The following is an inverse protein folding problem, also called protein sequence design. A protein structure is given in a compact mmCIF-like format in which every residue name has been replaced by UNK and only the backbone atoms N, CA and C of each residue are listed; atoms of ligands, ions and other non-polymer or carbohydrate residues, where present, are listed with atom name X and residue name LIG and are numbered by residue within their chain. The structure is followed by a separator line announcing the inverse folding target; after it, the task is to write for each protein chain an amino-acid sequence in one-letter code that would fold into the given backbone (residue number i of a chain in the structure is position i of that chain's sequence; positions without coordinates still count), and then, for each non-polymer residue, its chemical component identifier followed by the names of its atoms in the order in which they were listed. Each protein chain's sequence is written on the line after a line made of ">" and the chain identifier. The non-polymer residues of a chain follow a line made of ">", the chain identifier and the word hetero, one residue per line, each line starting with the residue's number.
data_IF_331367401787
#
_entry.id   IF_331367401787
#
_cell.length_a   1.000
_cell.length_b   1.000
_cell.length_c   1.000
_cell.angle_alpha   90.00
_cell.angle_beta   90.00
_cell.angle_gamma   90.00
#
_symmetry.space_group_name_H-M   'P 1'
#
loop_
_entity.id
_entity.type
_entity.pdbx_description
1 polymer ?
#
# COMPACT_ATOMS: atom_id res chain seq x y z
N UNK A 1 9.82 -18.99 -10.53
CA UNK A 1 10.01 -17.64 -9.88
C UNK A 1 9.17 -16.51 -10.21
N UNK A 2 8.86 -15.55 -9.62
CA UNK A 2 8.30 -14.40 -10.68
C UNK A 2 8.85 -13.41 -11.44
N UNK A 3 8.43 -13.30 -12.58
CA UNK A 3 9.41 -12.55 -13.82
C UNK A 3 9.27 -11.19 -12.93
N UNK A 4 11.09 -10.58 -12.65
CA UNK A 4 11.14 -9.42 -12.20
C UNK A 4 10.71 -8.11 -13.70
N UNK A 5 9.95 -7.26 -13.43
CA UNK A 5 9.34 -5.97 -14.11
C UNK A 5 10.74 -5.49 -13.81
N UNK A 6 11.39 -4.75 -15.22
CA UNK A 6 12.30 -3.71 -15.16
C UNK A 6 11.57 -2.80 -15.77
N UNK A 7 10.32 -2.61 -16.18
CA UNK A 7 10.37 -0.90 -16.90
C UNK A 7 8.82 -1.15 -17.17
N UNK A 8 8.17 -0.30 -16.47
CA UNK A 8 6.71 0.51 -16.91
C UNK A 8 5.93 -0.30 -17.92
N UNK A 9 6.66 -0.48 -19.11
CA UNK A 9 6.07 -1.06 -20.73
C UNK A 9 6.16 -2.44 -20.49
N UNK A 10 6.66 -3.09 -19.56
CA UNK A 10 6.18 -4.13 -19.25
C UNK A 10 5.16 -4.62 -18.15
N UNK A 11 4.41 -4.06 -17.57
CA UNK A 11 3.32 -3.55 -16.98
C UNK A 11 1.99 -3.34 -17.62
N UNK A 12 1.43 -3.77 -18.48
CA UNK A 12 0.80 -3.68 -19.72
C UNK A 12 0.36 -2.35 -19.21
N UNK A 13 0.19 -0.97 -19.45
CA UNK A 13 0.27 -0.01 -19.10
C UNK A 13 -1.26 0.09 -19.46
N UNK A 14 -1.61 0.94 -17.65
CA UNK A 14 -2.98 1.30 -17.74
C UNK A 14 -3.68 3.12 -18.36
N UNK A 15 -4.57 3.05 -19.02
CA UNK A 15 -4.59 4.51 -19.76
C UNK A 15 -5.12 5.18 -18.54
N UNK A 16 -5.61 5.37 -17.24
CA UNK A 16 -5.60 5.72 -16.13
C UNK A 16 -4.76 5.90 -15.23
N UNK A 17 -3.50 5.78 -15.95
CA UNK A 17 -1.99 5.78 -14.82
C UNK A 17 -1.27 6.47 -15.63
N UNK A 18 0.15 7.60 -15.35
CA UNK A 18 0.46 7.55 -15.96
C UNK A 18 1.92 7.49 -15.21
N UNK A 19 3.23 7.98 -16.39
CA UNK A 19 4.41 7.29 -15.53
C UNK A 19 4.93 8.80 -15.00
N UNK A 20 5.78 8.69 -13.90
CA UNK A 20 6.15 9.67 -13.47
C UNK A 20 7.63 9.70 -13.36
N UNK A 21 7.96 8.82 -12.81
CA UNK A 21 9.37 8.29 -12.50
C UNK A 21 9.84 6.70 -12.85
N UNK A 22 10.58 6.48 -13.29
CA UNK A 22 11.59 4.77 -13.31
C UNK A 22 12.68 4.62 -13.55
N UNK A 23 13.31 3.98 -12.44
CA UNK A 23 14.87 3.74 -12.27
C UNK A 23 15.24 2.39 -11.89
N UNK A 24 16.69 1.92 -11.82
CA UNK A 24 16.78 0.34 -11.57
C UNK A 24 17.85 0.89 -10.44
N UNK A 25 17.47 0.45 -9.18
CA UNK A 25 17.95 0.60 -7.85
C UNK A 25 19.15 -0.28 -7.92
N UNK A 26 20.44 -0.08 -7.83
CA UNK A 26 21.24 -0.93 -7.84
C UNK A 26 21.75 -1.94 -6.13
N UNK A 27 22.07 -0.86 -5.30
CA UNK A 27 21.70 -1.17 -3.79
C UNK A 27 20.96 -2.11 -3.25
N UNK A 28 19.70 -2.34 -3.84
CA UNK A 28 18.72 -2.97 -3.44
C UNK A 28 18.33 -4.09 -4.32
N UNK A 29 19.29 -4.05 -5.60
CA UNK A 29 18.23 -4.66 -6.60
C UNK A 29 16.90 -4.96 -7.39
N UNK A 30 16.59 -3.50 -7.37
CA UNK A 30 15.08 -3.31 -7.38
C UNK A 30 14.55 -2.28 -8.52
N UNK A 31 13.68 -2.41 -9.71
CA UNK A 31 13.04 -1.72 -10.34
C UNK A 31 12.11 -0.48 -9.60
N UNK A 32 12.56 0.47 -9.63
CA UNK A 32 11.12 1.54 -8.69
C UNK A 32 10.99 1.81 -10.02
N UNK A 33 9.39 1.80 -9.82
CA UNK A 33 8.15 3.18 -10.95
C UNK A 33 7.49 3.80 -9.66
N UNK A 34 7.65 4.87 -10.10
CA UNK A 34 6.29 5.86 -9.50
C UNK A 34 5.41 6.16 -10.49
N UNK A 35 4.00 5.97 -10.54
CA UNK A 35 2.99 6.48 -11.36
C UNK A 35 2.04 7.29 -10.56
N UNK A 36 1.34 8.39 -11.18
CA UNK A 36 0.33 8.61 -11.03
C UNK A 36 -1.12 8.56 -11.69
N UNK A 37 -2.17 8.22 -10.90
CA UNK A 37 -3.60 8.08 -10.91
C UNK A 37 -4.12 9.38 -12.03
N UNK A 38 -4.49 9.34 -13.01
CA UNK A 38 -4.87 10.57 -13.54
C UNK A 38 -6.22 11.48 -12.42
N UNK A 39 -7.44 10.51 -11.96
CA UNK A 39 -8.41 11.16 -11.99
C UNK A 39 -8.27 11.49 -10.16
N UNK A 40 -7.61 10.68 -9.61
CA UNK A 40 -7.75 11.40 -8.10
C UNK A 40 -6.47 11.74 -7.68
N UNK A 41 -5.10 12.23 -8.25
CA UNK A 41 -3.82 12.15 -8.21
C UNK A 41 -3.12 11.66 -7.33
N UNK A 42 -3.51 10.22 -6.93
CA UNK A 42 -2.74 9.38 -6.33
C UNK A 42 -1.95 8.74 -6.93
N UNK A 43 -0.69 8.42 -5.91
CA UNK A 43 0.98 8.19 -6.20
C UNK A 43 0.65 6.70 -6.02
N UNK A 44 1.65 5.56 -6.92
CA UNK A 44 1.31 4.28 -6.82
C UNK A 44 3.11 4.26 -7.10
N UNK A 45 3.75 3.68 -5.71
CA UNK A 45 5.05 3.05 -6.26
C UNK A 45 5.43 1.73 -6.28
N UNK A 46 5.59 1.43 -7.51
CA UNK A 46 5.78 0.02 -7.81
C UNK A 46 7.25 -0.38 -7.52
N UNK A 47 7.50 -1.17 -6.83
CA UNK A 47 8.74 -1.89 -6.49
C UNK A 47 8.97 -3.27 -7.06
N UNK A 48 9.57 -3.77 -7.99
CA UNK A 48 9.72 -5.30 -8.59
C UNK A 48 11.62 -5.61 -8.30
N UNK A 49 11.98 -7.09 -7.54
CA UNK A 49 12.96 -7.49 -7.38
C UNK A 49 12.45 -9.09 -8.05
N UNK A 50 13.53 -10.18 -7.13
CA UNK A 50 13.47 -11.12 -7.38
C UNK A 50 12.93 -11.89 -5.73
N UNK A 51 12.41 -10.76 -5.01
CA UNK A 51 12.48 -11.54 -3.65
C UNK A 51 10.75 -12.24 -3.80
N UNK A 52 10.37 -13.44 -3.72
CA UNK A 52 9.42 -14.00 -3.85
C UNK A 52 7.94 -13.41 -2.58
N UNK A 53 8.30 -12.40 -1.85
CA UNK A 53 7.44 -12.05 -0.75
C UNK A 53 6.49 -11.00 -1.56
N UNK A 54 5.42 -10.72 -1.31
CA UNK A 54 4.71 -9.75 -1.81
C UNK A 54 4.27 -8.58 -1.01
N UNK A 55 4.39 -7.36 -0.77
CA UNK A 55 3.98 -6.67 0.27
C UNK A 55 2.60 -5.54 -1.21
N UNK A 56 1.72 -5.34 -0.27
CA UNK A 56 0.90 -4.00 -0.51
C UNK A 56 0.84 -3.44 0.40
N UNK A 57 0.94 -1.83 0.37
CA UNK A 57 0.86 -0.74 1.28
C UNK A 57 -0.05 0.89 1.30
N UNK A 58 -1.43 0.76 1.41
CA UNK A 58 -2.00 1.72 1.62
C UNK A 58 -1.68 3.20 2.40
N UNK A 59 -1.20 4.04 2.17
CA UNK A 59 -0.62 4.79 2.72
C UNK A 59 -1.17 6.76 2.28
N UNK A 60 -1.26 7.06 3.27
CA UNK A 60 -2.49 8.26 3.54
C UNK A 60 -1.52 9.25 4.44
N UNK A 61 -1.20 10.39 3.89
CA UNK A 61 -0.76 11.79 4.64
C UNK A 61 -2.06 11.78 5.74
N UNK A 62 -1.82 12.25 6.44
CA UNK A 62 -2.71 12.17 7.71
C UNK A 62 -2.08 12.97 9.14
N UNK A 63 -1.80 14.27 8.56
CA UNK A 63 -1.41 15.51 9.67
C UNK A 63 -2.32 15.45 10.61
N UNK A 64 -1.94 15.52 11.91
CA UNK A 64 -2.99 16.32 12.78
C UNK A 64 -3.09 17.72 13.09
N UNK A 65 -4.25 18.20 13.30
CA UNK A 65 -4.26 19.59 13.19
C UNK A 65 -4.81 19.63 14.81
N UNK A 66 -4.67 19.16 16.00
CA UNK A 66 -4.88 19.04 16.98
C UNK A 66 -3.90 18.06 18.01
N UNK A 67 -4.32 17.92 19.15
CA UNK A 67 -4.02 16.27 19.98
C UNK A 67 -5.20 15.49 20.66
N UNK A 68 -6.13 15.18 19.63
CA UNK A 68 -7.32 14.32 19.83
C UNK A 68 -7.33 13.18 19.33
N UNK A 69 -6.30 12.56 18.76
CA UNK A 69 -5.42 11.58 18.58
C UNK A 69 -6.54 11.14 17.04
N UNK A 70 -7.35 11.71 16.46
CA UNK A 70 -7.96 11.40 15.36
C UNK A 70 -7.57 10.53 14.25
N UNK A 71 -6.15 10.84 13.90
CA UNK A 71 -5.75 9.99 12.67
C UNK A 71 -5.95 8.22 12.92
N UNK A 72 -5.54 8.23 14.62
CA UNK A 72 -5.06 6.88 14.93
C UNK A 72 -6.64 6.37 15.21
N UNK A 73 -8.03 7.19 16.20
CA UNK A 73 -9.00 6.63 15.93
C UNK A 73 -9.69 5.97 14.94
N UNK A 74 -9.48 6.79 13.61
CA UNK A 74 -9.71 6.58 12.09
C UNK A 74 -9.37 5.18 11.56
N UNK A 75 -7.71 4.90 11.99
CA UNK A 75 -7.17 3.73 11.84
C UNK A 75 -7.69 2.62 12.18
N UNK A 76 -8.23 2.83 13.66
CA UNK A 76 -8.74 1.48 14.15
C UNK A 76 -10.35 1.32 13.41
N UNK A 77 -10.72 2.63 12.79
CA UNK A 77 -12.17 2.39 12.48
C UNK A 77 -12.48 2.44 11.44
N UNK A 78 -11.76 2.43 10.30
CA UNK A 78 -11.63 1.34 9.31
C UNK A 78 -11.71 0.28 8.98
N UNK A 79 -10.85 -0.34 9.90
CA UNK A 79 -10.72 -2.08 9.51
C UNK A 79 -11.45 -2.57 10.65
N UNK A 80 -13.02 -1.80 11.04
CA UNK A 80 -13.95 -2.57 11.89
C UNK A 80 -14.98 -2.88 10.73
N UNK A 81 -14.82 -2.87 9.92
CA UNK A 81 -15.90 -3.46 8.43
C UNK A 81 -15.94 -2.40 7.41
N UNK A 82 -16.52 -2.59 5.86
CA UNK A 82 -17.17 -2.20 5.46
C UNK A 82 -17.97 -2.71 4.29
N UNK A 83 -17.92 -1.70 3.58
CA UNK A 83 -19.34 -2.44 2.67
C UNK A 83 -19.86 -3.37 2.01
N UNK A 84 -18.58 -4.19 1.69
CA UNK A 84 -18.41 -5.69 0.93
C UNK A 84 -18.15 -6.66 2.04
N UNK A 85 -17.57 -6.18 3.36
CA UNK A 85 -17.41 -7.17 4.61
C UNK A 85 -17.99 -6.57 6.02
N UNK A 86 -19.01 -6.80 5.59
CA UNK A 86 -20.08 -5.85 6.76
C UNK A 86 -20.04 -6.45 8.51
N UNK A 87 -19.15 -7.80 8.17
CA UNK A 87 -18.49 -8.61 9.40
C UNK A 87 -17.86 -7.79 10.89
N UNK A 88 -18.31 -7.90 11.94
CA UNK A 88 -17.69 -7.29 13.16
C UNK A 88 -16.20 -7.46 13.53
N UNK A 89 -15.21 -6.89 13.29
CA UNK A 89 -13.41 -6.87 13.68
C UNK A 89 -13.12 -8.14 12.24
N UNK A 90 -13.39 -7.59 10.72
CA UNK A 90 -12.91 -8.37 9.69
C UNK A 90 -11.56 -8.45 10.04
N UNK A 91 -10.53 -7.83 10.33
CA UNK A 91 -8.61 -7.45 10.57
C UNK A 91 -8.42 -8.44 11.41
N UNK A 92 -9.34 -8.57 12.67
CA UNK A 92 -8.82 -10.11 13.63
C UNK A 92 -8.99 -11.45 13.21
N UNK A 93 -10.42 -11.28 12.30
CA UNK A 93 -10.44 -12.81 11.73
C UNK A 93 -9.55 -13.00 10.51
N UNK A 94 -9.16 -12.04 9.61
CA UNK A 94 -7.71 -12.11 8.88
C UNK A 94 -6.67 -13.03 9.67
N UNK A 95 -5.92 -11.75 10.33
CA UNK A 95 -4.85 -12.31 11.04
C UNK A 95 -5.28 -13.61 11.95
N UNK A 96 -6.06 -14.36 12.14
CA UNK A 96 -6.12 -15.32 12.84
C UNK A 96 -6.28 -16.58 11.64
N UNK A 97 -7.14 -16.63 10.97
CA UNK A 97 -7.38 -17.13 9.70
C UNK A 97 -6.76 -17.40 8.49
N UNK A 98 -5.52 -16.37 8.52
CA UNK A 98 -4.90 -15.98 7.05
C UNK A 98 -3.48 -16.81 7.53
N UNK A 99 -2.88 -17.14 6.33
CA UNK A 99 -1.64 -17.95 6.49
C UNK A 99 -0.21 -16.12 5.81
N UNK A 100 -1.13 -15.46 5.95
CA UNK A 100 -0.11 -13.91 5.42
C UNK A 100 0.37 -13.97 6.45
N UNK A 101 1.72 -13.48 6.12
CA UNK A 101 3.22 -13.48 6.73
C UNK A 101 2.76 -12.44 7.70
N UNK A 102 2.46 -11.09 7.40
CA UNK A 102 2.17 -9.38 7.99
C UNK A 102 0.98 -9.14 7.48
N UNK A 103 -0.08 -8.73 8.49
CA UNK A 103 -0.80 -7.66 8.74
C UNK A 103 -0.58 -6.69 9.82
N UNK A 104 -1.03 -5.36 9.64
CA UNK A 104 -0.99 -4.53 10.63
C UNK A 104 -1.33 -2.94 9.83
N UNK A 105 -1.39 -1.93 10.68
CA UNK A 105 -1.93 -0.59 10.91
C UNK A 105 -0.88 0.30 11.86
N UNK A 106 -0.92 1.46 10.86
CA UNK A 106 -0.02 1.80 11.76
C UNK A 106 -0.17 3.81 11.84
N UNK A 107 0.05 3.95 12.63
CA UNK A 107 -0.32 5.81 13.03
C UNK A 107 0.87 6.40 13.36
N UNK A 108 1.24 7.40 12.46
CA UNK A 108 2.57 7.95 12.64
C UNK A 108 2.32 9.67 13.34
N UNK A 109 3.10 10.27 13.21
CA UNK A 109 2.77 12.36 13.53
C UNK A 109 2.16 12.40 12.38
N UNK A 110 2.55 12.12 11.05
CA UNK A 110 1.91 12.35 9.62
C UNK A 110 1.19 11.82 8.69
N UNK A 111 1.40 10.52 8.87
CA UNK A 111 0.51 9.39 8.20
C UNK A 111 0.38 8.34 8.90
N UNK A 112 -0.90 7.47 8.20
CA UNK A 112 -1.03 6.24 8.61
C UNK A 112 -0.92 5.18 7.21
N UNK A 113 -0.64 3.69 7.42
CA UNK A 113 0.11 3.15 6.62
C UNK A 113 -0.60 1.88 7.26
N UNK A 114 -1.03 1.07 5.80
CA UNK A 114 -1.68 -0.05 6.40
C UNK A 114 -0.93 -0.86 5.35
N UNK A 115 0.43 -1.76 5.85
CA UNK A 115 0.48 -2.87 5.33
C UNK A 115 0.27 -4.55 5.23
N UNK A 116 0.30 -5.03 3.84
CA UNK A 116 0.35 -6.47 4.08
C UNK A 116 1.18 -7.52 3.40
N UNK A 117 1.15 -8.16 3.46
CA UNK A 117 2.51 -9.13 2.91
C UNK A 117 1.96 -10.65 3.10
#
# INVERSE_FOLDING_TARGET
>A
MAKQVRSYSELSPNPSYELMYEEYLDDIRSSGIILRHKKSGARVAVMSNDDSNKLFCAAFRTPPTNSTGVPHIIEHSVLNGSKHFPSRDPFMQLVKGSLNTFLNAMTYGDKTLYPVA
#
